data_IF_422960883787
#
_entry.id   IF_422960883787
#
_cell.length_a   1.000
_cell.length_b   1.000
_cell.length_c   1.000
_cell.angle_alpha   90.00
_cell.angle_beta   90.00
_cell.angle_gamma   90.00
#
_symmetry.space_group_name_H-M   'P 1'
#
loop_
_entity.id
_entity.type
_entity.pdbx_description
1 polymer ?
#
# COMPACT_ATOMS: atom_id res chain seq x y z
N UNK A 1 -19.88 -10.50 -11.84
CA UNK A 1 -18.57 -11.19 -12.57
C UNK A 1 -17.80 -10.37 -13.72
N UNK A 2 -16.45 -10.25 -12.31
CA UNK A 2 -15.39 -9.43 -13.35
C UNK A 2 -15.00 -9.94 -14.76
N UNK A 3 -15.31 -8.26 -15.85
CA UNK A 3 -14.81 -9.03 -16.56
C UNK A 3 -12.85 -9.25 -16.95
N UNK A 4 -12.71 -10.09 -17.90
CA UNK A 4 -11.52 -10.52 -18.04
C UNK A 4 -10.53 -9.45 -18.02
N UNK A 5 -10.53 -8.62 -18.44
CA UNK A 5 -9.86 -7.29 -18.71
C UNK A 5 -9.52 -6.28 -17.19
N UNK A 6 -11.06 -6.48 -16.87
CA UNK A 6 -10.50 -6.08 -14.93
C UNK A 6 -10.11 -7.37 -14.42
N UNK A 7 -10.07 -8.29 -14.30
CA UNK A 7 -9.37 -9.62 -13.38
C UNK A 7 -7.51 -9.29 -13.82
N UNK A 8 -7.69 -8.69 -15.30
CA UNK A 8 -6.31 -8.54 -15.86
C UNK A 8 -5.54 -7.63 -14.95
N UNK A 9 -6.21 -6.35 -14.87
CA UNK A 9 -5.67 -4.88 -14.46
C UNK A 9 -5.85 -5.26 -12.87
N UNK A 10 -6.41 -6.07 -12.24
CA UNK A 10 -6.71 -6.11 -10.78
C UNK A 10 -5.37 -7.15 -10.44
N UNK A 11 -5.25 -8.33 -11.24
CA UNK A 11 -3.81 -9.03 -10.97
C UNK A 11 -2.25 -8.25 -10.86
N UNK A 12 -2.35 -7.08 -11.94
CA UNK A 12 -1.66 -6.50 -12.06
C UNK A 12 -1.37 -5.54 -10.98
N UNK A 13 -2.52 -4.65 -10.26
CA UNK A 13 -2.46 -3.82 -9.58
C UNK A 13 -2.05 -4.58 -8.35
N UNK A 14 -2.40 -5.53 -7.61
CA UNK A 14 -2.47 -6.09 -6.47
C UNK A 14 -1.11 -6.98 -6.33
N UNK A 15 -0.54 -7.63 -7.61
CA UNK A 15 0.64 -8.46 -7.75
C UNK A 15 2.24 -6.87 -7.87
N UNK A 16 1.58 -5.71 -8.10
CA UNK A 16 3.03 -4.76 -7.90
C UNK A 16 2.75 -4.21 -6.45
N UNK A 17 1.74 -4.14 -6.17
CA UNK A 17 1.45 -3.70 -4.76
C UNK A 17 2.23 -4.54 -3.72
N UNK A 18 2.23 -6.05 -4.05
CA UNK A 18 2.52 -6.98 -2.72
C UNK A 18 4.19 -7.14 -3.18
N UNK A 19 4.82 -6.84 -4.44
CA UNK A 19 6.18 -6.41 -4.79
C UNK A 19 6.84 -5.35 -4.04
N UNK A 20 5.90 -3.92 -3.86
CA UNK A 20 6.48 -2.99 -3.16
C UNK A 20 6.46 -3.17 -1.67
N UNK A 21 5.54 -3.98 -0.94
CA UNK A 21 5.22 -4.58 0.18
C UNK A 21 6.38 -5.39 0.46
N UNK A 22 6.86 -6.56 -0.25
CA UNK A 22 8.24 -7.71 0.11
C UNK A 22 9.76 -6.34 0.06
N UNK A 23 9.83 -5.16 -0.98
CA UNK A 23 10.95 -4.15 -0.85
C UNK A 23 11.07 -3.61 0.48
N UNK A 24 9.73 -3.42 0.55
CA UNK A 24 9.70 -2.34 1.93
C UNK A 24 9.98 -3.05 3.32
N UNK A 25 9.59 -4.00 3.34
CA UNK A 25 10.12 -5.20 4.29
C UNK A 25 11.29 -5.52 4.22
N UNK A 26 11.80 -5.66 3.22
CA UNK A 26 13.52 -6.03 3.24
C UNK A 26 14.21 -4.93 3.53
N UNK A 27 13.67 -3.92 3.05
CA UNK A 27 14.84 -2.36 3.64
C UNK A 27 14.31 -2.11 4.84
N UNK A 28 13.66 -2.42 5.43
CA UNK A 28 13.09 -2.68 7.36
C UNK A 28 13.76 -3.76 7.62
N UNK A 29 13.82 -4.82 7.62
CA UNK A 29 14.60 -5.51 7.65
C UNK A 29 15.77 -5.29 8.06
N UNK A 30 16.75 -4.47 7.18
CA UNK A 30 18.14 -4.79 6.78
C UNK A 30 18.56 -3.26 7.23
N UNK A 31 18.01 -2.18 6.85
CA UNK A 31 18.21 -0.83 7.96
C UNK A 31 17.26 -0.38 8.66
N UNK A 32 16.42 -1.30 9.43
CA UNK A 32 15.70 -0.66 10.78
C UNK A 32 14.46 0.06 10.64
N UNK A 33 14.61 1.13 11.24
CA UNK A 33 13.89 2.45 10.99
C UNK A 33 14.43 3.40 10.03
N UNK A 34 15.67 3.38 9.38
CA UNK A 34 16.01 3.97 8.27
C UNK A 34 15.33 3.55 7.03
N UNK A 35 15.92 2.45 6.78
CA UNK A 35 15.02 1.44 5.60
C UNK A 35 13.14 1.67 5.32
N UNK A 36 12.84 1.60 6.26
CA UNK A 36 11.45 1.83 6.77
C UNK A 36 11.20 3.47 6.40
N UNK A 37 11.81 4.52 6.79
CA UNK A 37 11.68 6.16 6.64
C UNK A 37 11.76 6.43 5.20
N UNK A 38 12.87 5.59 4.84
CA UNK A 38 13.13 5.79 2.96
C UNK A 38 12.11 5.04 2.15
N UNK A 39 11.64 4.25 2.49
CA UNK A 39 10.57 3.22 1.65
C UNK A 39 9.18 4.12 1.68
N UNK A 40 9.05 4.51 3.11
CA UNK A 40 7.22 5.21 3.47
C UNK A 40 7.39 6.31 2.76
N UNK A 41 8.73 7.04 2.71
CA UNK A 41 8.74 8.93 1.94
C UNK A 41 8.87 8.35 0.70
N UNK A 42 9.45 7.29 0.34
CA UNK A 42 9.38 7.02 -1.55
C UNK A 42 8.23 6.83 -2.14
N UNK A 43 7.48 5.89 -1.40
CA UNK A 43 6.13 5.57 -1.68
C UNK A 43 5.13 7.21 -1.26
N UNK A 44 4.93 7.72 -0.45
CA UNK A 44 4.38 8.90 -0.42
C UNK A 44 4.61 10.09 -1.93
N UNK A 45 5.80 10.32 -1.73
CA UNK A 45 6.30 10.76 -3.38
C UNK A 45 5.57 10.27 -4.33
N UNK A 46 5.57 8.96 -4.78
CA UNK A 46 4.79 8.57 -6.01
C UNK A 46 3.56 8.62 -5.95
N UNK A 47 2.94 8.57 -4.72
CA UNK A 47 1.66 8.80 -4.88
C UNK A 47 0.88 10.40 -5.29
N UNK A 48 2.01 11.36 -4.30
CA UNK A 48 1.44 12.55 -4.54
C UNK A 48 1.79 12.82 -5.59
N UNK A 49 2.53 12.64 -6.61
CA UNK A 49 2.74 13.09 -7.89
C UNK A 49 1.58 12.33 -8.82
N UNK A 50 1.14 11.22 -8.46
CA UNK A 50 0.36 10.49 -9.15
C UNK A 50 -1.07 10.95 -9.00
N UNK A 51 -1.56 11.74 -7.71
CA UNK A 51 -3.13 12.36 -7.41
C UNK A 51 -3.26 13.92 -8.39
N UNK A 52 -1.69 14.28 -8.14
CA UNK A 52 -1.25 15.96 -8.92
C UNK A 52 -1.85 15.94 -10.42
N UNK A 53 -0.86 14.55 -11.11
CA UNK A 53 -1.30 14.46 -12.13
C UNK A 53 -2.97 14.10 -12.75
N UNK A 54 -3.58 13.37 -11.68
CA UNK A 54 -5.14 13.10 -11.80
C UNK A 54 -5.71 14.21 -11.72
N UNK A 55 -5.22 15.30 -10.71
CA UNK A 55 -5.90 16.55 -10.47
C UNK A 55 -6.31 17.51 -11.97
N UNK A 56 -4.52 17.56 -12.30
CA UNK A 56 -4.38 18.50 -13.46
C UNK A 56 -5.00 17.63 -14.77
N UNK A 57 -5.18 16.83 -14.60
CA UNK A 57 -5.54 15.80 -16.28
C UNK A 57 -7.14 15.99 -16.37
N UNK A 58 -8.07 16.26 -15.27
CA UNK A 58 -9.60 17.21 -15.69
C UNK A 58 -9.70 17.78 -15.70
N UNK A 59 -9.30 19.07 -15.73
CA UNK A 59 -9.22 20.30 -15.81
C UNK A 59 -9.99 20.94 -17.29
N UNK A 60 -9.97 19.75 -18.35
CA UNK A 60 -10.82 20.19 -19.70
C UNK A 60 -11.76 20.22 -19.67
N UNK A 61 -13.02 19.40 -18.72
CA UNK A 61 -14.70 19.51 -18.82
C UNK A 61 -14.98 20.75 -17.98
N UNK A 62 -16.54 20.23 -18.69
CA UNK A 62 -17.54 21.41 -17.56
C UNK A 62 -17.58 21.73 -16.05
N UNK A 63 -16.82 20.54 -16.11
CA UNK A 63 -17.14 20.38 -14.06
C UNK A 63 -15.96 21.69 -13.49
N UNK A 64 -16.27 22.35 -12.70
CA UNK A 64 -15.23 22.95 -12.02
C UNK A 64 -14.01 22.48 -11.39
N UNK A 65 -13.20 23.19 -11.17
CA UNK A 65 -11.99 22.33 -11.08
C UNK A 65 -11.81 21.77 -9.55
N UNK A 66 -12.32 22.44 -8.63
CA UNK A 66 -12.49 22.37 -6.96
C UNK A 66 -13.51 21.11 -6.90
N UNK A 67 -14.64 20.77 -8.24
CA UNK A 67 -15.80 19.84 -7.61
C UNK A 67 -14.83 18.18 -8.36
N UNK A 68 -14.20 18.69 -9.31
CA UNK A 68 -13.17 17.80 -10.07
C UNK A 68 -12.06 16.96 -8.78
N UNK A 69 -11.26 18.38 -8.00
CA UNK A 69 -10.42 17.48 -7.40
C UNK A 69 -11.19 16.90 -6.12
N UNK A 70 -11.86 17.22 -5.88
CA UNK A 70 -13.00 16.93 -4.95
C UNK A 70 -13.05 15.12 -4.87
N UNK A 71 -13.63 15.02 -6.10
CA UNK A 71 -14.23 13.67 -6.54
C UNK A 71 -12.68 12.68 -6.47
N UNK A 72 -11.76 13.06 -7.34
CA UNK A 72 -10.67 12.27 -7.49
C UNK A 72 -10.07 12.13 -6.12
N UNK A 73 -10.37 13.10 -4.77
CA UNK A 73 -10.04 12.84 -3.36
C UNK A 73 -10.41 11.83 -2.85
N UNK A 74 -12.09 11.80 -2.96
CA UNK A 74 -12.88 10.86 -2.70
C UNK A 74 -12.94 9.74 -3.64
N UNK A 75 -12.22 9.13 -4.51
CA UNK A 75 -12.41 8.45 -5.39
C UNK A 75 -10.37 7.22 -5.21
N UNK A 76 -9.63 8.56 -4.50
CA UNK A 76 -8.44 7.64 -4.96
C UNK A 76 -8.15 7.62 -2.93
N UNK A 77 -8.49 8.66 -2.02
CA UNK A 77 -8.41 8.39 -0.74
C UNK A 77 -8.38 7.17 0.10
N UNK A 78 -9.44 6.48 -0.13
CA UNK A 78 -9.89 4.93 0.81
C UNK A 78 -8.74 4.02 0.60
N UNK A 79 -8.37 3.46 -0.90
CA UNK A 79 -7.75 2.61 -0.98
C UNK A 79 -6.37 2.86 -0.87
N UNK A 80 -5.97 4.12 -0.41
CA UNK A 80 -4.24 4.60 -0.36
C UNK A 80 -4.41 4.67 1.16
N UNK A 81 -5.22 5.04 1.48
CA UNK A 81 -5.22 4.99 3.13
C UNK A 81 -4.75 3.58 3.99
N UNK A 82 -5.86 2.74 3.04
CA UNK A 82 -5.97 0.87 3.07
C UNK A 82 -4.43 0.64 2.89
N UNK A 83 -3.57 0.79 1.55
CA UNK A 83 -2.15 0.65 1.20
C UNK A 83 -1.37 0.75 2.13
N UNK A 84 -1.42 2.30 2.62
CA UNK A 84 -0.33 2.93 3.60
C UNK A 84 -0.62 2.27 4.86
N UNK A 85 -1.54 1.65 5.36
CA UNK A 85 -1.26 0.83 7.00
C UNK A 85 -0.69 -0.68 6.44
N UNK A 86 -0.92 -1.17 5.14
CA UNK A 86 -0.56 -1.98 5.26
C UNK A 86 1.34 -2.31 4.76
N UNK A 87 1.46 -0.82 3.98
CA UNK A 87 2.98 -1.01 3.88
C UNK A 87 3.65 -0.49 5.70
N UNK A 88 2.81 0.32 6.23
CA UNK A 88 3.45 0.47 7.83
C UNK A 88 3.46 -0.81 8.75
N UNK A 89 2.67 -1.74 8.21
CA UNK A 89 2.90 -3.15 9.02
C UNK A 89 3.42 -3.65 8.45
N UNK A 90 3.68 -3.92 7.37
CA UNK A 90 4.46 -4.49 6.93
C UNK A 90 6.13 -4.14 6.73
N UNK A 91 6.29 -3.02 6.82
CA UNK A 91 7.93 -2.67 7.53
C UNK A 91 8.32 -2.98 9.11
N UNK A 92 7.02 -2.50 9.50
CA UNK A 92 7.16 -2.55 11.05
C UNK A 92 7.37 -4.74 11.56
N UNK A 93 6.98 -5.28 10.66
CA UNK A 93 7.04 -6.80 10.46
C UNK A 93 8.76 -6.88 10.50
N UNK A 94 9.10 -6.26 9.17
CA UNK A 94 10.61 -6.37 9.15
C UNK A 94 11.76 -5.73 10.07
N UNK A 95 11.02 -4.77 10.67
CA UNK A 95 12.02 -4.24 11.81
C UNK A 95 11.75 -4.83 13.45
N UNK A 96 10.68 -5.94 13.47
CA UNK A 96 10.80 -6.37 14.67
C UNK A 96 11.31 -7.90 14.28
N UNK A 97 11.56 -8.25 12.79
CA UNK A 97 12.12 -9.73 12.31
C UNK A 97 13.67 -9.06 12.60
N UNK A 98 14.16 -8.04 12.23
CA UNK A 98 15.66 -7.33 12.50
C UNK A 98 16.09 -7.70 13.64
N UNK A 99 15.19 -6.94 14.71
CA UNK A 99 15.58 -7.09 16.22
C UNK A 99 15.58 -8.76 16.55
N UNK A 100 14.59 -8.99 16.36
CA UNK A 100 14.34 -10.80 17.24
C UNK A 100 15.45 -11.53 16.72
N UNK A 101 15.92 -11.01 15.69
CA UNK A 101 17.68 -11.84 14.84
C UNK A 101 18.58 -11.92 16.01
N UNK A 102 18.55 -10.48 15.82
CA UNK A 102 19.90 -10.00 16.55
C UNK A 102 19.78 -10.10 18.56
N UNK A 103 18.66 -10.13 18.52
CA UNK A 103 18.29 -9.91 20.03
C UNK A 103 18.69 -11.61 20.57
N UNK A 104 18.11 -12.51 20.02
CA UNK A 104 17.94 -14.02 20.60
C UNK A 104 18.38 -15.19 19.83
N UNK A 105 19.07 -16.28 20.33
CA UNK A 105 19.59 -17.19 19.82
C UNK A 105 18.29 -17.96 19.65
N UNK A 106 18.52 -18.83 18.10
CA UNK A 106 17.86 -19.87 17.96
C UNK A 106 17.10 -20.65 18.54
N UNK A 107 18.03 -21.33 19.51
CA UNK A 107 17.03 -21.79 20.54
C UNK A 107 16.24 -20.66 21.63
N UNK A 108 16.39 -19.58 21.78
CA UNK A 108 15.26 -19.02 22.64
C UNK A 108 13.72 -19.05 22.54
N UNK A 109 13.18 -19.38 23.49
CA UNK A 109 11.32 -19.40 23.09
C UNK A 109 11.22 -17.58 22.94
N UNK A 110 11.98 -17.31 23.25
CA UNK A 110 11.16 -15.89 22.91
C UNK A 110 11.42 -15.41 21.78
N UNK A 111 12.60 -15.78 20.53
CA UNK A 111 12.82 -15.90 19.29
C UNK A 111 11.60 -16.39 18.26
N UNK A 112 10.83 -17.52 19.30
CA UNK A 112 9.52 -18.04 18.19
C UNK A 112 8.23 -17.18 18.42
N UNK A 113 8.31 -16.23 19.75
CA UNK A 113 7.23 -15.33 19.85
C UNK A 113 7.36 -14.55 18.79
N UNK A 114 8.68 -13.36 18.81
CA UNK A 114 8.62 -12.82 17.80
C UNK A 114 8.26 -13.15 16.18
N UNK A 115 8.45 -14.22 15.96
CA UNK A 115 8.14 -14.45 14.57
C UNK A 115 6.78 -15.02 14.70
N UNK A 116 6.43 -15.47 15.69
CA UNK A 116 4.83 -15.49 15.55
C UNK A 116 3.97 -14.11 14.98
N UNK A 117 4.72 -13.13 15.69
CA UNK A 117 3.92 -11.82 16.10
C UNK A 117 4.06 -11.26 14.91
N UNK A 118 5.75 -11.70 13.85
CA UNK A 118 5.89 -11.02 12.50
C UNK A 118 5.14 -11.60 11.50
N UNK A 119 4.86 -12.79 11.63
CA UNK A 119 3.96 -13.80 10.41
C UNK A 119 2.67 -13.38 10.98
N UNK A 120 1.99 -12.99 12.01
CA UNK A 120 1.10 -12.39 12.22
C UNK A 120 0.78 -11.13 10.98
N UNK A 121 1.81 -9.56 11.45
CA UNK A 121 2.02 -8.55 11.06
C UNK A 121 1.83 -8.85 9.50
N UNK A 122 3.16 -9.53 8.95
CA UNK A 122 3.04 -10.02 7.34
C UNK A 122 1.91 -10.28 6.72
N UNK A 123 0.76 -11.27 7.49
CA UNK A 123 0.10 -11.66 7.06
C UNK A 123 -1.61 -10.48 7.04
N UNK A 124 -1.43 -9.98 8.00
CA UNK A 124 -2.55 -8.46 8.10
C UNK A 124 -2.02 -7.58 7.35
N UNK A 125 -1.01 -7.14 7.10
CA UNK A 125 0.18 -6.59 5.74
C UNK A 125 -0.67 -6.78 4.56
N UNK A 126 -0.12 -8.09 3.96
CA UNK A 126 -0.76 -8.37 2.89
C UNK A 126 -2.07 -8.79 2.96
N UNK A 127 -3.00 -8.84 3.56
CA UNK A 127 -4.37 -8.72 3.67
C UNK A 127 -4.98 -7.29 3.05
N UNK A 128 -4.81 -6.21 3.74
CA UNK A 128 -4.43 -4.93 3.58
C UNK A 128 -4.41 -4.71 2.06
N UNK A 129 -3.09 -4.97 1.70
CA UNK A 129 -2.52 -4.43 0.43
C UNK A 129 -3.36 -5.12 -0.61
N UNK A 130 -4.05 -6.17 -0.51
CA UNK A 130 -5.28 -6.67 -1.44
C UNK A 130 -6.21 -6.08 -1.38
N UNK A 131 -7.05 -5.78 -0.04
CA UNK A 131 -7.66 -5.14 0.19
C UNK A 131 -8.06 -3.69 -0.63
N UNK A 132 -7.34 -3.18 -0.59
CA UNK A 132 -6.42 -1.52 -1.35
C UNK A 132 -6.58 -2.01 -2.37
N UNK A 133 -6.04 -3.10 -3.00
CA UNK A 133 -5.80 -3.17 -4.26
C UNK A 133 -7.43 -3.66 -5.11
N UNK A 134 -8.31 -4.25 -4.74
CA UNK A 134 -9.64 -4.41 -4.52
C UNK A 134 -10.09 -3.25 -4.79
N UNK A 135 -10.26 -2.30 -3.72
CA UNK A 135 -10.92 -1.02 -3.65
C UNK A 135 -10.34 -0.02 -5.02
N UNK A 136 -8.70 -0.01 -5.38
CA UNK A 136 -8.77 0.64 -6.22
C UNK A 136 -9.43 0.33 -7.68
N UNK A 137 -9.71 -1.24 -7.81
CA UNK A 137 -10.26 -1.76 -9.74
C UNK A 137 -11.52 -1.37 -9.45
N UNK A 138 -12.59 -1.11 -8.09
CA UNK A 138 -13.92 -1.48 -7.57
C UNK A 138 -14.49 0.06 -7.35
N UNK A 139 -14.10 0.50 -6.24
CA UNK A 139 -14.14 1.92 -5.95
C UNK A 139 -13.92 3.01 -7.04
N UNK A 140 -12.49 3.12 -6.83
CA UNK A 140 -12.36 4.19 -7.68
C UNK A 140 -12.74 4.76 -9.52
N UNK A 141 -12.83 3.95 -10.11
CA UNK A 141 -13.42 3.87 -11.75
C UNK A 141 -15.02 4.58 -10.98
N UNK A 142 -15.96 4.18 -10.36
CA UNK A 142 -17.44 4.34 -10.27
C UNK A 142 -17.65 5.24 -9.72
N UNK A 143 -16.50 6.09 -8.75
CA UNK A 143 -16.60 7.83 -7.69
C UNK A 143 -16.38 8.46 -9.13
N UNK A 144 -15.12 8.18 -9.95
CA UNK A 144 -15.02 9.33 -11.31
C UNK A 144 -15.80 8.53 -12.21
N UNK A 145 -16.22 7.90 -12.56
CA UNK A 145 -17.45 8.06 -13.84
C UNK A 145 -18.84 8.41 -13.55
N UNK A 146 -18.90 9.06 -11.93
CA UNK A 146 -19.99 9.61 -12.05
C UNK A 146 -19.49 11.43 -11.87
N UNK A 147 -18.33 11.33 -12.69
CA UNK A 147 -17.84 13.15 -12.59
C UNK A 147 -17.86 13.48 -14.38
N UNK A 148 -17.92 12.50 -14.89
CA UNK A 148 -18.41 12.25 -16.51
C UNK A 148 -19.97 12.30 -17.06
#
# INVERSE_FOLDING_TARGET
ILSPERFAMGYEVITHNLFVLGAFSILALLYRSLGTMIALGWNASVWAITLALFIQGGSGGDTSQFLHTVIVIVAVMPHLIVEALGYVIGALSGVFLSRGIIRYEYSDPRLRRVLTAVLVLAGVSVALIIVGGLMEINYAPRVLGLAQ
#
